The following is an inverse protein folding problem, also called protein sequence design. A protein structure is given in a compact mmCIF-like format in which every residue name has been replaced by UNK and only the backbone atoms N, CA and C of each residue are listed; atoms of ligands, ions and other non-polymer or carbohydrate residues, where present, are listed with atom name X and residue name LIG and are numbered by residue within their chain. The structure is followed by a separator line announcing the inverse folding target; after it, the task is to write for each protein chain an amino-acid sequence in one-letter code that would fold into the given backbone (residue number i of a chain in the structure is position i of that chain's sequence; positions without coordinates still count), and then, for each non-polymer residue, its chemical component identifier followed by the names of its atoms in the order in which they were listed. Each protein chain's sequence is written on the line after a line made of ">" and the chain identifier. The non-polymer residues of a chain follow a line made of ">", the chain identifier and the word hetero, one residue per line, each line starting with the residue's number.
data_IF_432594100377
#
_entry.id   IF_432594100377
#
_cell.length_a   1.000
_cell.length_b   1.000
_cell.length_c   1.000
_cell.angle_alpha   90.00
_cell.angle_beta   90.00
_cell.angle_gamma   90.00
#
_symmetry.space_group_name_H-M   'P 1'
#
loop_
_entity.id
_entity.type
_entity.pdbx_description
1 polymer ?
#
# COMPACT_ATOMS: atom_id res chain seq x y z
N UNK A 1 5.16 14.97 -21.27
CA UNK A 1 5.45 15.58 -19.74
C UNK A 1 4.89 14.67 -18.63
N UNK A 2 2.93 14.54 -18.83
CA UNK A 2 2.58 13.86 -17.82
C UNK A 2 3.12 12.34 -17.77
N UNK A 3 3.40 11.59 -18.78
CA UNK A 3 4.04 10.37 -18.74
C UNK A 3 5.37 10.06 -17.83
N UNK A 4 5.81 11.52 -18.05
CA UNK A 4 7.63 11.49 -17.72
C UNK A 4 7.31 12.01 -16.12
N UNK A 5 6.34 12.29 -15.62
CA UNK A 5 5.56 12.43 -13.97
C UNK A 5 4.93 11.74 -13.47
N UNK A 6 4.36 10.64 -13.99
CA UNK A 6 3.90 9.46 -13.59
C UNK A 6 5.19 8.13 -13.22
N UNK A 7 6.57 8.28 -14.12
CA UNK A 7 7.51 7.23 -14.22
C UNK A 7 8.31 7.97 -13.24
N UNK A 8 8.31 9.24 -13.24
CA UNK A 8 9.19 9.85 -11.89
C UNK A 8 8.73 9.63 -10.69
N UNK A 9 7.22 9.57 -10.18
CA UNK A 9 6.57 9.16 -9.08
C UNK A 9 7.39 7.07 -8.93
N UNK A 10 6.90 6.90 -9.95
CA UNK A 10 7.46 5.28 -10.10
C UNK A 10 8.23 4.86 -9.56
N UNK A 11 9.40 5.83 -10.18
CA UNK A 11 10.83 5.60 -10.12
C UNK A 11 11.53 5.98 -8.69
N UNK A 12 10.52 7.36 -7.86
CA UNK A 12 10.73 7.61 -7.02
C UNK A 12 10.39 6.41 -5.34
N UNK A 13 8.84 5.65 -5.69
CA UNK A 13 8.36 4.83 -4.63
C UNK A 13 8.86 3.37 -4.76
N UNK A 14 9.61 3.41 -5.62
CA UNK A 14 10.39 2.30 -6.07
C UNK A 14 11.94 2.39 -5.14
N UNK A 15 12.51 3.32 -5.06
CA UNK A 15 13.41 3.78 -4.31
C UNK A 15 13.29 3.64 -3.03
N UNK A 16 12.08 4.67 -2.71
CA UNK A 16 11.89 4.93 -1.31
C UNK A 16 11.26 3.38 -0.89
N UNK A 17 10.58 2.40 -1.47
CA UNK A 17 9.89 1.14 -0.93
C UNK A 17 11.65 0.53 -0.59
N UNK A 18 12.55 0.27 -1.41
CA UNK A 18 13.74 -0.47 -1.21
C UNK A 18 14.35 0.48 0.26
N UNK A 19 14.71 1.34 -0.28
CA UNK A 19 15.04 2.17 1.67
C UNK A 19 13.93 1.64 2.90
N UNK A 20 13.01 1.88 2.60
CA UNK A 20 12.41 1.64 3.85
C UNK A 20 12.20 -0.53 4.03
N UNK A 21 12.47 -1.46 2.54
CA UNK A 21 12.42 -2.24 3.32
C UNK A 21 13.78 -3.12 3.69
N UNK A 22 15.06 -2.05 3.42
CA UNK A 22 16.58 -1.98 3.86
C UNK A 22 16.38 -2.24 5.11
N UNK A 23 15.61 -0.86 6.13
CA UNK A 23 15.71 -0.59 7.47
C UNK A 23 14.58 -1.16 8.24
N UNK A 24 13.38 -1.77 7.77
CA UNK A 24 12.47 -2.03 8.90
C UNK A 24 11.76 -3.59 8.04
N UNK A 25 11.09 -4.14 9.34
CA UNK A 25 10.15 -5.47 8.80
C UNK A 25 9.56 -5.22 7.46
N UNK A 26 9.28 -6.09 6.24
CA UNK A 26 8.51 -6.17 5.93
C UNK A 26 6.92 -6.13 6.11
N UNK A 27 6.29 -6.77 7.12
CA UNK A 27 5.22 -6.49 7.65
C UNK A 27 5.06 -5.28 8.26
N UNK A 28 6.01 -4.49 8.40
CA UNK A 28 5.57 -2.92 9.09
C UNK A 28 5.23 -2.59 7.94
N UNK A 29 6.53 -2.19 6.99
CA UNK A 29 6.11 -1.62 5.83
C UNK A 29 4.65 -1.73 5.08
N UNK A 30 3.83 -3.11 4.67
CA UNK A 30 2.87 -3.21 4.46
C UNK A 30 1.80 -2.59 5.41
N UNK A 31 2.22 -2.67 6.92
CA UNK A 31 1.13 -2.02 7.52
C UNK A 31 1.23 -0.02 7.82
N UNK A 32 2.51 -0.12 7.35
CA UNK A 32 2.01 1.90 6.87
C UNK A 32 1.28 1.76 5.47
N UNK A 33 1.58 0.80 4.24
CA UNK A 33 1.12 1.22 2.95
C UNK A 33 -0.27 0.68 3.23
N UNK A 34 -1.03 -0.10 4.40
CA UNK A 34 -2.35 -0.19 4.41
C UNK A 34 -3.29 0.92 5.24
N UNK A 35 -2.19 1.86 5.38
CA UNK A 35 -3.68 3.26 5.86
C UNK A 35 -3.13 4.30 5.18
N UNK A 36 -3.31 3.79 3.36
CA UNK A 36 -3.30 4.66 2.60
C UNK A 36 -4.45 5.10 2.68
N UNK A 37 -5.28 5.15 3.04
CA UNK A 37 -6.82 5.76 3.13
C UNK A 37 -6.66 7.45 4.00
N UNK A 38 -5.53 7.63 4.98
CA UNK A 38 -5.26 8.16 5.53
C UNK A 38 -4.32 9.48 5.28
N UNK A 39 -3.12 8.49 4.16
CA UNK A 39 -2.51 9.59 3.16
C UNK A 39 -3.72 9.67 2.06
N UNK A 40 -4.09 9.37 1.67
CA UNK A 40 -5.87 9.91 0.48
C UNK A 40 -6.08 11.12 0.99
N UNK A 41 -6.58 11.18 1.71
CA UNK A 41 -7.56 12.11 2.63
C UNK A 41 -6.73 13.15 2.46
N UNK A 42 -5.44 13.14 3.41
CA UNK A 42 -4.77 14.30 3.56
C UNK A 42 -4.33 15.04 2.08
N UNK A 43 -3.96 13.89 1.36
CA UNK A 43 -3.28 14.27 -0.21
C UNK A 43 -4.74 15.19 -0.88
N UNK A 44 -5.80 14.76 -0.82
CA UNK A 44 -6.60 15.42 -1.36
C UNK A 44 -7.23 16.49 -0.69
N UNK A 45 -6.86 16.80 0.17
CA UNK A 45 -7.31 18.01 1.27
C UNK A 45 -6.28 19.38 0.56
N UNK A 46 -5.13 18.83 0.62
CA UNK A 46 -3.99 19.69 -0.09
C UNK A 46 -4.69 20.20 -1.58
N UNK A 47 -4.42 18.61 -2.38
CA UNK A 47 -4.02 18.98 -3.78
C UNK A 47 -5.13 19.85 -4.59
N UNK A 48 -6.54 18.63 -4.38
CA UNK A 48 -7.68 18.97 -4.73
C UNK A 48 -9.02 20.06 -4.11
N UNK A 49 -8.42 20.38 -2.70
CA UNK A 49 -9.25 21.04 -1.79
C UNK A 49 -10.55 20.11 -1.47
N UNK A 50 -10.45 19.13 -1.51
CA UNK A 50 -12.13 18.26 -1.04
C UNK A 50 -12.20 18.32 0.47
N UNK A 51 -13.11 18.71 0.58
CA UNK A 51 -13.38 19.06 1.94
C UNK A 51 -14.27 17.22 2.30
N UNK A 52 -13.33 16.70 3.08
CA UNK A 52 -14.05 15.20 3.16
C UNK A 52 -14.93 15.49 4.24
N UNK A 53 -16.45 14.49 4.40
CA UNK A 53 -17.21 14.13 5.60
C UNK A 53 -16.48 14.46 7.05
N UNK A 54 -17.22 14.58 7.92
CA UNK A 54 -16.76 14.29 9.59
C UNK A 54 -16.61 12.77 9.59
N UNK A 55 -18.04 11.89 9.21
CA UNK A 55 -17.95 10.49 9.31
C UNK A 55 -16.58 10.07 8.88
N UNK A 56 -16.40 10.61 7.86
CA UNK A 56 -15.48 9.75 7.16
C UNK A 56 -14.05 10.42 7.76
N UNK A 57 -13.91 11.15 8.03
CA UNK A 57 -12.74 11.65 8.66
C UNK A 57 -12.50 10.67 10.24
N UNK A 58 -13.96 10.76 10.94
CA UNK A 58 -13.80 9.72 12.09
C UNK A 58 -13.10 8.51 11.98
N UNK A 59 -13.55 7.89 10.88
CA UNK A 59 -13.32 6.62 10.72
C UNK A 59 -11.40 6.62 10.65
N UNK A 60 -10.67 7.70 10.33
CA UNK A 60 -9.20 7.61 10.23
C UNK A 60 -8.54 7.44 11.67
N UNK A 61 -9.54 7.86 12.54
CA UNK A 61 -9.52 7.80 14.24
C UNK A 61 -8.36 6.28 14.14
N UNK A 62 -9.22 5.27 14.23
CA UNK A 62 -8.58 3.92 14.40
C UNK A 62 -7.64 3.36 13.28
N UNK A 63 -7.56 3.93 11.73
CA UNK A 63 -6.40 3.80 11.34
C UNK A 63 -4.87 4.26 11.52
N UNK A 64 -5.08 5.49 12.29
CA UNK A 64 -3.78 6.47 12.77
C UNK A 64 -3.45 5.59 13.89
N UNK A 65 -4.63 5.04 15.09
CA UNK A 65 -4.22 5.02 16.43
C UNK A 65 -3.24 3.55 16.34
N UNK A 66 -3.99 2.45 15.24
CA UNK A 66 -3.51 1.31 15.19
C UNK A 66 -2.23 1.23 14.12
N UNK A 67 -1.86 2.41 13.77
CA UNK A 67 -0.74 2.49 12.84
C UNK A 67 0.95 3.48 14.32
N UNK A 68 0.21 3.96 14.88
CA UNK A 68 0.99 4.38 16.04
C UNK A 68 1.26 3.40 17.15
N UNK A 69 0.15 2.55 17.43
CA UNK A 69 0.58 1.06 17.96
C UNK A 69 1.50 0.23 17.26
N UNK A 70 1.45 -0.09 16.66
CA UNK A 70 2.53 -0.84 15.30
C UNK A 70 3.46 -0.55 15.56
N UNK A 71 3.84 0.85 15.25
CA UNK A 71 5.08 1.69 14.98
C UNK A 71 5.86 1.88 16.25
N UNK A 72 5.18 1.79 17.86
CA UNK A 72 5.80 2.46 19.07
C UNK A 72 6.31 0.70 19.33
N UNK A 73 5.81 -0.40 19.00
CA UNK A 73 5.94 -1.70 19.67
C UNK A 73 6.74 -2.72 18.52
N UNK A 74 7.44 -1.82 17.73
CA UNK A 74 7.85 -2.47 16.22
C UNK A 74 8.93 -2.46 16.64
N UNK A 75 9.90 -3.74 16.79
CA UNK A 75 11.26 -4.06 17.58
C UNK A 75 12.27 -3.61 16.62
N UNK A 76 12.08 -3.52 14.94
CA UNK A 76 13.00 -3.51 14.04
C UNK A 76 12.96 -1.54 13.44
N UNK A 77 11.84 -0.98 14.85
CA UNK A 77 11.86 0.11 14.25
C UNK A 77 12.38 0.97 14.08
N UNK A 78 12.77 1.69 12.76
CA UNK A 78 13.98 2.91 12.24
C UNK A 78 13.43 3.90 11.65
N UNK A 79 13.50 5.30 12.18
CA UNK A 79 13.22 6.57 11.44
C UNK A 79 13.33 6.46 9.97
N UNK A 80 14.25 5.97 9.61
CA UNK A 80 14.38 6.28 7.82
C UNK A 80 13.49 5.53 7.27
N UNK A 81 13.66 4.05 7.47
CA UNK A 81 12.80 3.44 7.14
C UNK A 81 11.12 3.80 7.38
N UNK A 82 10.94 4.16 8.28
CA UNK A 82 9.46 5.06 8.52
C UNK A 82 9.09 5.94 7.89
N UNK A 83 9.92 6.84 7.73
CA UNK A 83 9.75 7.89 6.89
C UNK A 83 10.04 7.56 5.68
N UNK A 84 10.55 6.59 5.21
CA UNK A 84 10.70 6.17 3.46
C UNK A 84 9.70 5.82 3.14
N UNK A 85 8.94 4.88 4.11
CA UNK A 85 7.25 3.85 3.77
C UNK A 85 6.48 5.19 4.13
N UNK A 86 6.23 6.00 4.37
CA UNK A 86 5.29 6.78 4.93
C UNK A 86 5.45 7.98 3.90
N UNK A 87 6.57 8.37 2.67
CA UNK A 87 6.25 9.07 1.61
C UNK A 87 6.14 8.48 0.32
N UNK A 88 6.65 6.72 0.97
CA UNK A 88 6.33 5.95 -0.65
C UNK A 88 4.65 5.95 -0.85
N UNK A 89 4.28 6.36 0.72
CA UNK A 89 2.43 5.92 0.53
C UNK A 89 1.97 7.08 0.17
N UNK A 90 2.57 8.14 0.14
CA UNK A 90 2.44 9.52 0.04
C UNK A 90 2.33 9.61 -1.52
N UNK A 91 4.06 9.62 -2.20
CA UNK A 91 3.62 9.81 -3.90
C UNK A 91 2.82 8.49 -4.23
N UNK A 92 2.65 6.92 -3.82
CA UNK A 92 2.32 6.20 -4.23
C UNK A 92 0.14 6.91 -4.20
N UNK A 93 0.09 7.47 -3.34
CA UNK A 93 -1.74 7.98 -3.46
C UNK A 93 -1.79 8.80 -4.00
N UNK A 94 -0.73 9.81 -4.56
CA UNK A 94 -0.59 11.17 -5.63
C UNK A 94 -0.96 10.55 -6.91
N UNK A 95 -0.15 9.29 -7.14
CA UNK A 95 0.20 8.64 -8.26
C UNK A 95 -1.31 7.94 -8.94
N UNK A 96 -1.63 7.64 -7.38
CA UNK A 96 -2.96 6.92 -8.26
C UNK A 96 -4.17 8.26 -8.65
N UNK A 97 -4.06 9.19 -8.22
CA UNK A 97 -5.01 10.46 -8.69
C UNK A 97 -4.82 10.62 -9.71
N UNK A 98 -2.86 10.72 -9.85
CA UNK A 98 -2.82 11.29 -11.51
C UNK A 98 -3.27 9.99 -12.80
N UNK A 99 -2.89 8.35 -12.52
CA UNK A 99 -2.78 7.51 -13.12
C UNK A 99 -4.57 7.62 -13.49
N UNK A 100 -5.42 7.64 -12.25
CA UNK A 100 -6.94 8.02 -13.19
C UNK A 100 -7.29 8.55 -13.72
N UNK A 101 -6.75 10.40 -13.49
CA UNK A 101 -7.01 11.32 -14.29
C UNK A 101 -6.59 10.84 -15.95
N UNK A 102 -5.31 10.17 -15.96
CA UNK A 102 -5.63 10.03 -17.48
C UNK A 102 -6.17 8.47 -18.15
N UNK A 103 -6.50 7.48 -17.48
CA UNK A 103 -7.30 6.34 -17.38
C UNK A 103 -8.25 7.20 -18.64
N UNK A 104 -9.01 8.38 -17.51
CA UNK A 104 -10.59 8.87 -17.57
C UNK A 104 -11.13 9.24 -18.99
N UNK A 105 -9.68 9.68 -19.96
CA UNK A 105 -9.39 10.95 -21.09
C UNK A 105 -9.08 10.81 -22.22
N UNK A 106 -7.36 9.72 -21.86
CA UNK A 106 -6.52 9.81 -23.17
C UNK A 106 -5.88 8.06 -23.46
N UNK A 107 -5.75 7.49 -22.59
CA UNK A 107 -5.17 6.30 -22.37
C UNK A 107 -5.85 5.11 -22.19
N UNK A 108 -5.13 3.86 -22.80
CA UNK A 108 -5.98 2.59 -22.17
C UNK A 108 -4.62 2.09 -20.93
N UNK A 109 -5.81 0.77 -20.00
CA UNK A 109 -4.78 0.36 -19.30
C UNK A 109 -3.37 -0.45 -19.44
N UNK A 110 -3.29 -0.69 -20.71
CA UNK A 110 -2.05 -1.64 -21.31
C UNK A 110 -1.09 -0.17 -22.13
N UNK A 111 -1.33 1.13 -22.10
CA UNK A 111 -0.33 2.14 -22.78
C UNK A 111 0.06 2.79 -21.90
N UNK A 112 -0.58 3.04 -20.79
CA UNK A 112 -0.82 4.02 -19.32
C UNK A 112 0.96 2.81 -18.73
N UNK A 113 0.26 1.74 -18.33
CA UNK A 113 1.62 0.74 -17.89
C UNK A 113 2.92 0.89 -18.64
N UNK A 114 2.44 0.64 -20.15
CA UNK A 114 3.85 0.45 -20.81
C UNK A 114 4.48 1.97 -21.02
N UNK A 115 3.75 3.42 -21.03
CA UNK A 115 4.29 4.07 -20.94
C UNK A 115 5.08 4.58 -19.55
N UNK A 116 4.79 4.16 -18.47
CA UNK A 116 5.20 4.80 -16.71
C UNK A 116 6.24 3.35 -16.85
N UNK A 117 6.09 2.09 -17.26
CA UNK A 117 7.25 1.53 -17.35
C UNK A 117 8.32 1.77 -17.95
N UNK A 118 8.33 2.22 -19.12
CA UNK A 118 9.39 3.04 -19.94
C UNK A 118 10.10 4.41 -19.58
N UNK A 119 8.94 4.66 -19.05
CA UNK A 119 9.73 6.40 -18.52
C UNK A 119 10.60 5.70 -17.47
N UNK A 120 9.80 5.21 -16.40
CA UNK A 120 10.42 4.57 -15.13
C UNK A 120 12.14 3.67 -15.65
N UNK A 121 11.68 3.16 -16.32
CA UNK A 121 13.09 2.67 -16.97
C UNK A 121 14.46 3.43 -17.07
N UNK A 122 14.14 4.34 -18.30
CA UNK A 122 14.78 5.49 -18.69
C UNK A 122 15.47 6.34 -17.01
N UNK A 123 14.57 6.41 -16.62
CA UNK A 123 15.05 6.99 -15.22
C UNK A 123 15.72 6.25 -14.40
N UNK A 124 15.73 4.89 -14.46
CA UNK A 124 16.66 3.97 -13.45
C UNK A 124 17.90 3.56 -14.15
N UNK A 125 17.70 3.35 -15.78
CA UNK A 125 18.69 3.17 -16.08
C UNK A 125 20.32 3.52 -15.72
N UNK A 126 20.61 4.69 -15.81
CA UNK A 126 21.66 5.61 -15.54
C UNK A 126 22.13 5.19 -14.10
N UNK A 127 21.40 5.23 -13.44
CA UNK A 127 21.75 4.69 -12.09
C UNK A 127 21.93 3.50 -11.76
N UNK A 128 21.62 2.71 -12.39
CA UNK A 128 22.10 0.97 -12.71
C UNK A 128 23.34 1.42 -13.43
N UNK A 129 23.23 2.06 -14.47
CA UNK A 129 25.22 1.78 -15.35
C UNK A 129 25.76 2.66 -14.15
N UNK A 130 25.38 3.72 -13.53
CA UNK A 130 26.23 4.26 -12.82
C UNK A 130 27.45 3.49 -11.86
N UNK A 131 26.11 2.53 -10.90
CA UNK A 131 26.36 1.27 -10.36
C UNK A 131 27.32 0.52 -10.32
N UNK A 132 27.05 -0.07 -11.80
CA UNK A 132 27.76 -1.16 -12.49
C UNK A 132 28.66 -1.11 -12.60
N UNK A 133 29.31 0.56 -13.29
CA UNK A 133 30.29 0.58 -13.88
C UNK A 133 31.53 1.09 -12.25
N UNK A 134 30.81 1.91 -11.29
CA UNK A 134 31.50 2.81 -10.58
C UNK A 134 31.56 1.88 -8.80
N UNK A 135 30.72 1.17 -8.63
CA UNK A 135 30.86 -0.26 -7.63
C UNK A 135 32.17 -0.76 -8.03
N UNK A 136 32.61 -0.32 -6.94
CA UNK A 136 34.06 -1.25 -6.67
C UNK A 136 33.67 -2.82 -6.42
N UNK A 137 33.95 -3.51 -7.29
CA UNK A 137 34.19 -5.21 -6.78
C UNK A 137 34.32 -5.82 -5.83
N UNK A 138 33.38 -6.14 -5.03
CA UNK A 138 33.23 -6.52 -3.50
C UNK A 138 33.81 -7.90 -3.93
N UNK A 139 34.93 -8.26 -3.61
CA UNK A 139 35.97 -9.23 -3.84
C UNK A 139 35.52 -10.93 -4.20
N UNK A 140 34.14 -11.17 -4.44
CA UNK A 140 33.51 -12.07 -4.29
C UNK A 140 32.21 -12.68 -5.64
N UNK A 141 33.07 -12.40 -6.97
CA UNK A 141 33.03 -12.67 -7.81
C UNK A 141 31.69 -13.43 -8.67
N UNK A 142 31.25 -12.52 -9.58
CA UNK A 142 29.89 -12.54 -10.28
C UNK A 142 28.77 -12.44 -9.67
N UNK A 143 28.27 -11.17 -10.63
CA UNK A 143 27.26 -9.83 -10.47
C UNK A 143 25.93 -10.38 -10.84
N UNK A 144 26.17 -11.79 -11.92
CA UNK A 144 25.30 -11.78 -12.32
C UNK A 144 25.33 -14.10 -12.04
N UNK A 145 24.84 -14.05 -10.92
CA UNK A 145 24.33 -15.45 -10.96
C UNK A 145 23.41 -15.79 -11.91
N UNK A 146 23.61 -17.42 -12.28
CA UNK A 146 22.61 -17.49 -13.44
C UNK A 146 21.03 -17.55 -12.32
N UNK A 147 21.15 -18.10 -11.44
CA UNK A 147 20.10 -18.27 -10.24
C UNK A 147 19.50 -16.92 -9.87
N UNK A 148 20.31 -15.74 -9.68
CA UNK A 148 19.84 -14.18 -9.59
C UNK A 148 19.23 -13.88 -10.84
N UNK A 149 19.74 -14.21 -12.29
CA UNK A 149 19.00 -13.67 -13.40
C UNK A 149 17.62 -14.40 -13.24
N UNK A 150 17.57 -15.93 -13.23
CA UNK A 150 15.81 -16.44 -13.41
C UNK A 150 15.52 -15.90 -12.28
N UNK A 151 15.71 -15.68 -11.17
CA UNK A 151 14.67 -15.03 -9.40
C UNK A 151 14.48 -13.29 -10.41
N UNK A 152 14.99 -12.55 -10.90
CA UNK A 152 14.82 -11.80 -11.70
C UNK A 152 13.38 -11.07 -12.98
N UNK A 153 13.87 -12.51 -13.60
CA UNK A 153 13.03 -12.45 -14.43
C UNK A 153 11.60 -12.33 -14.36
N UNK A 154 11.71 -13.76 -13.46
CA UNK A 154 10.71 -14.23 -12.36
C UNK A 154 9.81 -13.24 -11.93
N UNK A 155 10.36 -12.47 -11.24
CA UNK A 155 9.71 -11.45 -10.50
C UNK A 155 9.29 -9.91 -11.42
N UNK A 156 9.70 -9.85 -12.68
CA UNK A 156 9.47 -8.86 -13.75
C UNK A 156 8.63 -9.62 -14.19
N UNK A 157 8.45 -10.58 -14.82
CA UNK A 157 7.27 -11.01 -15.04
C UNK A 157 5.78 -11.20 -14.39
N UNK A 158 6.10 -11.59 -13.51
CA UNK A 158 5.16 -11.67 -12.65
C UNK A 158 4.80 -10.52 -12.02
N UNK A 159 5.13 -9.53 -11.47
CA UNK A 159 5.07 -7.85 -11.33
C UNK A 159 4.04 -7.26 -12.61
N UNK A 160 4.75 -7.55 -13.82
CA UNK A 160 4.47 -6.95 -15.12
C UNK A 160 2.91 -7.58 -14.99
N UNK A 161 2.34 -8.76 -14.82
CA UNK A 161 1.32 -9.68 -14.99
C UNK A 161 0.25 -8.99 -14.30
N UNK A 162 1.04 -9.06 -12.97
CA UNK A 162 0.10 -8.53 -11.47
C UNK A 162 -0.25 -6.98 -12.14
N UNK A 163 0.43 -5.89 -12.51
CA UNK A 163 0.21 -4.85 -12.86
C UNK A 163 -1.31 -4.79 -14.35
N UNK A 164 -0.90 -5.65 -15.42
CA UNK A 164 -2.16 -5.72 -16.53
C UNK A 164 -3.24 -6.08 -15.69
N UNK A 165 -3.38 -7.21 -15.04
CA UNK A 165 -4.37 -7.31 -14.18
C UNK A 165 -5.10 -6.53 -13.57
N UNK A 166 -4.37 -5.95 -12.63
CA UNK A 166 -4.51 -4.78 -11.26
C UNK A 166 -5.52 -3.40 -12.29
N UNK A 167 -4.68 -3.09 -13.40
CA UNK A 167 -5.12 -2.40 -14.08
C UNK A 167 -6.87 -2.96 -14.72
N UNK A 168 -6.78 -4.10 -15.47
CA UNK A 168 -7.63 -4.44 -16.01
C UNK A 168 -9.24 -4.58 -14.95
N UNK A 169 -8.94 -5.19 -14.07
CA UNK A 169 -9.88 -5.23 -12.99
C UNK A 169 -10.49 -3.77 -12.46
N UNK A 170 -9.60 -3.05 -12.43
CA UNK A 170 -9.95 -1.62 -12.12
C UNK A 170 -10.65 -0.62 -13.35
N UNK A 171 -11.21 -1.20 -14.40
CA UNK A 171 -11.89 -1.21 -14.69
C UNK A 171 -13.55 -1.68 -15.20
N UNK A 172 -13.54 -2.83 -14.58
CA UNK A 172 -14.24 -3.80 -14.21
C UNK A 172 -15.34 -3.34 -13.02
N UNK A 173 -14.74 -2.75 -12.11
CA UNK A 173 -15.17 -2.99 -10.87
C UNK A 173 -15.11 -1.93 -10.10
N UNK A 174 -15.89 -1.34 -9.45
CA UNK A 174 -15.87 0.04 -8.63
C UNK A 174 -14.86 0.46 -8.10
N UNK A 175 -14.63 1.92 -8.11
CA UNK A 175 -13.44 2.50 -6.98
C UNK A 175 -13.49 2.01 -5.73
N UNK A 176 -14.27 1.73 -5.08
CA UNK A 176 -14.84 1.19 -3.68
C UNK A 176 -14.55 -0.60 -3.54
N UNK A 177 -15.15 -1.20 -4.42
CA UNK A 177 -14.69 -2.62 -4.34
C UNK A 177 -12.90 -2.83 -4.38
N UNK A 178 -12.42 -2.13 -5.16
CA UNK A 178 -10.88 -2.05 -5.39
C UNK A 178 -10.23 -2.04 -4.28
N UNK A 179 -10.95 -0.88 -3.73
CA UNK A 179 -10.44 -0.07 -2.03
C UNK A 179 -10.01 -1.74 -1.45
N UNK A 180 -11.39 -2.19 -1.14
CA UNK A 180 -11.60 -3.60 -0.33
C UNK A 180 -10.74 -4.54 -0.38
N UNK A 181 -10.78 -5.15 -2.33
CA UNK A 181 -9.96 -6.12 -2.50
C UNK A 181 -8.01 -5.44 -2.07
N UNK A 182 -7.40 -4.18 -2.31
CA UNK A 182 -6.42 -4.02 -1.79
C UNK A 182 -6.30 -3.66 -0.49
N UNK A 183 -7.10 -3.69 0.23
CA UNK A 183 -7.29 -3.81 2.21
C UNK A 183 -6.97 -5.11 2.26
N UNK A 184 -7.68 -6.33 2.04
CA UNK A 184 -8.11 -7.54 2.39
C UNK A 184 -6.00 -8.12 1.43
N UNK A 185 -5.84 -7.55 0.24
CA UNK A 185 -4.18 -7.90 -0.20
C UNK A 185 -3.59 -7.79 0.84
N UNK A 186 -3.20 -6.61 1.41
CA UNK A 186 -2.34 -6.22 2.55
C UNK A 186 -2.63 -7.15 3.55
N UNK A 187 -3.42 -7.25 4.26
CA UNK A 187 -3.58 -8.23 5.11
C UNK A 187 -3.48 -9.71 4.97
N UNK A 188 -2.64 -10.25 3.69
CA UNK A 188 -2.45 -11.18 3.59
C UNK A 188 -1.59 -11.45 3.12
N UNK A 189 -0.60 -10.04 2.90
CA UNK A 189 1.21 -9.87 2.64
C UNK A 189 1.45 -9.87 3.95
N UNK A 190 0.54 -9.37 4.39
CA UNK A 190 1.39 -8.65 6.19
C UNK A 190 1.22 -10.27 6.95
N UNK A 191 0.42 -11.16 7.11
CA UNK A 191 0.65 -12.84 7.30
C UNK A 191 1.16 -13.47 7.12
N UNK A 192 1.31 -13.15 5.40
CA UNK A 192 2.23 -14.35 4.45
C UNK A 192 3.69 -13.49 4.96
N UNK A 193 4.49 -12.26 5.32
CA UNK A 193 5.62 -11.75 5.50
C UNK A 193 6.10 -12.14 6.91
N UNK A 194 4.89 -12.46 7.72
CA UNK A 194 5.49 -12.96 9.18
C UNK A 194 5.33 -14.62 9.20
N UNK A 195 4.60 -15.33 8.14
CA UNK A 195 4.98 -16.81 7.82
C UNK A 195 6.71 -17.03 7.83
N UNK A 196 6.70 -16.21 6.25
CA UNK A 196 7.96 -16.60 5.19
C UNK A 196 9.39 -16.01 5.72
N UNK A 197 9.25 -14.58 6.82
CA UNK A 197 10.43 -14.30 7.05
C UNK A 197 10.57 -14.69 8.94
N UNK A 198 9.48 -15.29 9.42
CA UNK A 198 9.60 -15.55 10.84
C UNK A 198 9.68 -14.15 11.90
N UNK A 199 9.43 -12.52 11.55
CA UNK A 199 9.59 -12.26 12.15
C UNK A 199 8.72 -12.32 13.80
N UNK A 200 9.51 -12.01 14.50
CA UNK A 200 9.23 -11.97 15.92
C UNK A 200 8.53 -10.42 16.00
N UNK A 201 7.50 -10.91 15.51
CA UNK A 201 6.06 -9.57 16.02
C UNK A 201 5.48 -9.52 17.51
N UNK A 202 6.11 -8.38 17.93
CA UNK A 202 5.08 -7.78 19.03
C UNK A 202 4.08 -8.35 19.40
N UNK A 203 3.08 -8.56 20.29
CA UNK A 203 1.72 -8.71 20.39
C UNK A 203 1.10 -7.62 20.09
N UNK A 204 1.59 -6.33 20.96
CA UNK A 204 0.70 -4.72 20.45
C UNK A 204 1.29 -4.35 18.98
N UNK A 205 2.03 -5.15 18.31
CA UNK A 205 2.28 -4.49 16.75
C UNK A 205 1.22 -5.41 16.15
N UNK A 206 1.09 -6.33 16.54
CA UNK A 206 -0.12 -7.29 15.80
C UNK A 206 -1.28 -6.43 16.13
N UNK A 207 -1.87 -6.69 17.34
CA UNK A 207 -3.03 -5.73 17.58
C UNK A 207 -3.12 -4.10 16.46
N UNK A 208 -1.76 -3.37 16.73
CA UNK A 208 -1.77 -2.53 16.20
C UNK A 208 -2.08 -2.47 14.70
N UNK A 209 -1.81 -3.44 13.60
CA UNK A 209 -2.14 -3.75 12.57
C UNK A 209 -3.56 -4.35 12.47
N UNK A 210 -3.84 -4.90 13.51
CA UNK A 210 -5.33 -5.55 13.29
C UNK A 210 -6.07 -4.57 13.67
N UNK A 211 -6.04 -3.49 14.00
CA UNK A 211 -6.47 -1.72 14.55
C UNK A 211 -7.02 -1.32 13.02
N UNK A 212 -5.57 -1.22 12.99
CA UNK A 212 -5.41 -0.45 11.57
C UNK A 212 -6.08 -1.00 10.04
N UNK A 213 -5.87 -2.24 10.13
CA UNK A 213 -6.96 -2.74 8.71
C UNK A 213 -8.18 -2.96 9.28
N UNK A 214 -8.93 -3.14 10.02
CA UNK A 214 -10.23 -2.92 10.51
C UNK A 214 -10.91 -1.34 10.19
N UNK A 215 -10.06 -0.49 10.74
CA UNK A 215 -10.09 1.13 10.15
C UNK A 215 -10.27 0.97 8.99
N UNK A 216 -9.00 0.41 8.20
CA UNK A 216 -9.52 0.60 6.72
C UNK A 216 -10.66 0.26 6.02
N UNK A 217 -11.50 -1.32 7.05
CA UNK A 217 -12.37 -1.58 6.70
C UNK A 217 -13.60 -0.48 6.52
N UNK A 218 -13.86 -0.14 7.66
CA UNK A 218 -14.69 0.78 8.63
C UNK A 218 -14.75 2.52 7.33
N UNK A 219 -13.29 2.70 7.17
CA UNK A 219 -13.45 4.06 6.32
C UNK A 219 -13.76 3.63 4.91
N UNK A 220 -14.10 2.40 4.19
CA UNK A 220 -14.06 2.47 3.24
C UNK A 220 -16.03 1.97 3.36
N UNK A 221 -16.19 1.57 4.12
CA UNK A 221 -17.83 1.09 4.12
C UNK A 221 -18.28 2.36 4.39
N UNK A 222 -18.16 3.14 4.92
CA UNK A 222 -18.55 4.89 5.64
C UNK A 222 -18.56 5.87 4.21
N UNK A 223 -17.31 5.48 3.29
CA UNK A 223 -17.01 6.17 2.42
C UNK A 223 -18.10 5.89 1.22
N UNK A 224 -18.66 4.81 1.18
CA UNK A 224 -19.57 4.07 0.51
C UNK A 224 -21.00 4.70 0.57
N UNK A 225 -21.39 5.44 1.62
CA UNK A 225 -22.33 5.95 1.95
C UNK A 225 -23.37 4.75 3.34
N UNK A 226 -22.45 4.12 3.56
CA UNK A 226 -22.71 3.38 4.32
C UNK A 226 -23.27 3.90 5.82
N UNK A 227 -24.31 4.20 6.37
CA UNK A 227 -24.69 5.09 7.90
C UNK A 227 -22.96 4.31 9.05
N UNK A 228 -22.35 4.92 9.54
CA UNK A 228 -21.99 4.42 10.51
C UNK A 228 -22.70 4.16 12.10
N UNK A 229 -23.80 4.52 11.71
CA UNK A 229 -25.01 4.33 13.03
C UNK A 229 -25.13 2.63 13.07
N UNK A 230 -25.31 2.31 11.60
CA UNK A 230 -25.69 1.24 11.24
C UNK A 230 -25.02 -0.02 11.40
N UNK A 231 -23.59 0.44 11.38
CA UNK A 231 -22.34 -0.88 12.22
C UNK A 231 -22.76 -0.98 13.05
N UNK A 232 -22.50 0.40 14.41
CA UNK A 232 -23.02 0.39 15.44
C UNK A 232 -24.36 -0.38 16.11
N UNK A 233 -25.10 -0.01 15.48
CA UNK A 233 -26.53 -1.01 15.96
C UNK A 233 -26.54 -2.43 15.81
N UNK A 234 -26.05 -2.46 14.58
CA UNK A 234 -25.39 -4.59 14.28
C UNK A 234 -24.49 -4.82 15.64
N UNK A 235 -23.43 -4.30 15.68
CA UNK A 235 -22.56 -4.62 17.21
C UNK A 235 -23.18 -5.13 18.41
N UNK A 236 -24.28 -3.94 18.91
CA UNK A 236 -24.90 -3.73 19.63
C UNK A 236 -26.25 -4.33 19.33
N UNK A 237 -27.12 -4.36 18.62
CA UNK A 237 -27.72 -5.28 18.61
C UNK A 237 -27.81 -6.88 18.47
N UNK A 238 -26.55 -7.46 18.05
CA UNK A 238 -25.99 -8.73 18.81
C UNK A 238 -25.54 -9.27 19.47
N UNK A 239 -25.81 -8.43 20.68
CA UNK A 239 -24.95 -8.88 22.13
C UNK A 239 -26.53 -8.96 22.62
N UNK A 240 -27.76 -8.32 22.15
CA UNK A 240 -29.19 -8.39 23.14
C UNK A 240 -29.74 -9.92 22.50
N UNK A 241 -29.63 -10.70 21.70
CA UNK A 241 -30.37 -11.83 21.43
C UNK A 241 -29.89 -12.89 22.00
N UNK A 242 -29.00 -13.38 22.75
CA UNK A 242 -28.49 -14.05 23.68
C UNK A 242 -29.32 -14.47 25.35
N UNK A 243 -30.05 -13.68 25.17
CA UNK A 243 -30.46 -13.33 27.27
C UNK A 243 -32.21 -14.05 26.98
N UNK A 244 -33.01 -14.23 25.98
CA UNK A 244 -34.30 -14.49 26.07
C UNK A 244 -34.71 -15.59 25.48
N UNK A 245 -33.99 -16.72 25.57
CA UNK A 245 -34.16 -17.91 25.33
C UNK A 245 -34.27 -18.92 26.62
N UNK A 246 -35.15 -18.58 27.73
CA UNK A 246 -34.81 -19.62 29.12
C UNK A 246 -35.86 -19.38 29.72
N UNK A 247 -37.26 -19.51 29.48
CA UNK A 247 -38.32 -19.41 30.17
C UNK A 247 -39.59 -20.16 29.45
N UNK A 248 -39.61 -21.61 29.21
CA UNK A 248 -40.96 -22.13 29.45
C UNK A 248 -40.68 -23.41 29.55
#
# INVERSE_FOLDING_TARGET
>A
VDMCTVGLMRFATVILGLIALSNVAVSFVETIKASAPFFTVFVARIMLREVTDTPVILTLIPVASGLAMAASAELSFNFVGFFAACMCNCIDCVQNVFSKKLLSGRYTSVELQFYTSAAALLIQFPLFLYRALFSESSENGTIFDRTLLCCLLIDGMSYHLQSVFAYKVMSYISPVTMSVINTAKRAVLICLSVAAFHNEISSVTFVGTVICIMGVFLYNYVKQGGSFMSIFSYFFSGSRSSSSSNQY
#
